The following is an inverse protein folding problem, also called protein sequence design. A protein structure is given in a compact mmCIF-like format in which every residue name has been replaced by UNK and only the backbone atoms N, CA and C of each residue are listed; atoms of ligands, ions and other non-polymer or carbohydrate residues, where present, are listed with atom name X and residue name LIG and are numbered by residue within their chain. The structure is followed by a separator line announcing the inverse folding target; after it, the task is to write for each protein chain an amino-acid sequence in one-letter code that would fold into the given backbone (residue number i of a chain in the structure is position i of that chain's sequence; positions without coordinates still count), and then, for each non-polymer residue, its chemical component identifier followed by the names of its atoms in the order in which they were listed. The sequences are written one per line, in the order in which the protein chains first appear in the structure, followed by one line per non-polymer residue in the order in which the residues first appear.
data_IF_276181452981
#
_entry.id   IF_276181452981
#
_cell.length_a   1.000
_cell.length_b   1.000
_cell.length_c   1.000
_cell.angle_alpha   90.00
_cell.angle_beta   90.00
_cell.angle_gamma   90.00
#
_symmetry.space_group_name_H-M   'P 1'
#
loop_
_entity.id
_entity.type
_entity.pdbx_description
1 polymer ?
#
# COMPACT_ATOMS: atom_id res chain seq x y z
N UNK A 1 2.90 10.76 -5.18
CA UNK A 1 1.37 10.80 -5.72
C UNK A 1 0.53 11.41 -5.34
N UNK A 2 0.86 11.27 -3.30
CA UNK A 2 -0.07 12.08 -2.10
C UNK A 2 -0.50 13.18 -2.36
N UNK A 3 0.52 14.16 -2.54
CA UNK A 3 0.49 15.42 -3.02
C UNK A 3 -0.50 16.25 -3.95
N UNK A 4 -0.17 15.84 -5.30
CA UNK A 4 -1.04 15.74 -6.46
C UNK A 4 -2.70 15.20 -6.25
N UNK A 5 -2.72 13.73 -5.54
CA UNK A 5 -3.92 13.53 -5.37
C UNK A 5 -4.62 14.34 -4.76
N UNK A 6 -4.14 14.75 -3.21
CA UNK A 6 -4.73 15.65 -2.69
C UNK A 6 -5.06 17.04 -3.27
N UNK A 7 -4.41 17.37 -3.94
CA UNK A 7 -4.68 18.94 -4.45
C UNK A 7 -5.99 18.78 -5.41
N UNK A 8 -6.12 17.21 -6.28
CA UNK A 8 -6.94 17.34 -6.98
C UNK A 8 -8.31 17.01 -6.39
N UNK A 9 -8.40 16.39 -5.47
CA UNK A 9 -9.45 15.89 -4.91
C UNK A 9 -10.28 17.36 -4.18
N UNK A 10 -9.19 17.92 -3.25
CA UNK A 10 -9.52 19.16 -2.88
C UNK A 10 -10.46 20.30 -4.09
N UNK A 11 -9.43 20.56 -5.05
CA UNK A 11 -10.37 21.07 -6.51
C UNK A 11 -11.41 20.88 -6.68
N UNK A 12 -11.80 19.73 -6.18
CA UNK A 12 -12.95 19.09 -7.38
C UNK A 12 -14.22 19.30 -5.77
N UNK A 13 -14.03 19.17 -4.72
CA UNK A 13 -14.89 18.55 -3.64
C UNK A 13 -14.91 19.74 -3.23
N UNK A 14 -14.34 20.62 -2.84
CA UNK A 14 -13.61 22.05 -2.04
C UNK A 14 -13.87 21.79 -0.65
N UNK A 15 -13.31 20.04 -0.60
CA UNK A 15 -12.94 20.20 1.32
C UNK A 15 -11.79 19.79 1.42
N UNK A 16 -11.34 20.15 2.64
CA UNK A 16 -9.81 19.49 3.31
C UNK A 16 -9.71 18.62 2.73
N UNK A 17 -8.83 17.56 2.54
CA UNK A 17 -8.08 16.62 2.81
C UNK A 17 -6.92 15.96 3.42
N UNK A 18 -6.92 15.48 3.84
CA UNK A 18 -5.79 14.67 4.88
C UNK A 18 -5.42 13.23 4.47
N UNK A 19 -4.20 13.39 4.11
CA UNK A 19 -3.12 12.23 3.11
C UNK A 19 -2.07 11.79 4.92
N UNK A 20 -2.09 10.61 5.00
CA UNK A 20 -1.13 10.50 5.98
C UNK A 20 -0.18 9.40 5.29
N UNK A 21 1.08 9.38 5.87
CA UNK A 21 2.42 8.83 5.20
C UNK A 21 2.40 7.83 6.38
N UNK A 22 1.91 6.64 6.17
CA UNK A 22 2.36 5.52 6.94
C UNK A 22 3.64 4.33 6.56
N UNK A 23 4.00 4.62 5.25
CA UNK A 23 5.30 3.87 4.52
C UNK A 23 6.54 4.21 5.21
N UNK A 24 7.14 2.95 4.59
CA UNK A 24 8.74 3.02 4.89
C UNK A 24 9.34 2.15 3.79
N UNK A 25 10.27 3.06 3.35
CA UNK A 25 10.85 2.14 2.38
C UNK A 25 11.72 1.24 2.52
N UNK A 26 12.03 0.36 1.76
CA UNK A 26 13.02 -0.56 1.82
C UNK A 26 12.61 -1.82 2.39
N UNK A 27 11.22 -2.27 3.05
CA UNK A 27 10.53 -3.12 3.52
C UNK A 27 9.67 -4.08 2.74
N UNK A 28 9.39 -5.63 3.61
CA UNK A 28 8.60 -6.34 2.96
C UNK A 28 7.13 -6.10 3.90
N UNK A 29 6.25 -7.32 3.34
CA UNK A 29 4.96 -6.77 3.59
C UNK A 29 4.61 -7.34 5.38
N UNK A 30 5.57 -8.31 5.77
CA UNK A 30 5.38 -8.97 7.04
C UNK A 30 6.01 -7.98 7.68
N UNK A 31 7.10 -6.87 7.73
CA UNK A 31 6.96 -5.87 8.68
C UNK A 31 6.40 -4.81 8.72
N UNK A 32 4.99 -4.72 8.16
CA UNK A 32 4.38 -4.05 8.39
C UNK A 32 2.84 -4.23 9.12
N UNK A 33 3.38 -5.64 9.85
CA UNK A 33 2.24 -6.30 10.05
C UNK A 33 2.07 -5.47 11.69
N UNK A 34 0.49 -5.36 12.32
CA UNK A 34 0.52 -5.13 13.61
C UNK A 34 1.26 -6.12 14.89
N UNK A 35 1.66 -5.46 16.06
CA UNK A 35 1.92 -5.96 16.86
C UNK A 35 1.19 -6.38 18.01
N UNK A 36 0.32 -7.81 18.19
CA UNK A 36 -0.53 -7.74 18.83
C UNK A 36 -0.71 -7.57 20.09
N UNK A 37 0.54 -7.93 20.88
CA UNK A 37 0.96 -7.22 22.24
C UNK A 37 1.28 -6.06 22.72
N UNK A 38 1.55 -5.27 21.62
CA UNK A 38 1.65 -3.82 21.76
C UNK A 38 1.22 -2.90 20.39
N UNK A 39 -0.01 -2.59 20.37
CA UNK A 39 -0.49 -2.42 18.88
C UNK A 39 0.09 -0.87 18.65
N UNK A 40 0.49 -0.41 19.50
CA UNK A 40 1.21 1.04 19.37
C UNK A 40 2.39 1.27 19.79
N UNK A 41 3.24 -0.19 19.73
CA UNK A 41 4.71 0.10 20.01
C UNK A 41 5.53 0.79 18.38
N UNK A 42 5.59 1.70 18.79
CA UNK A 42 6.32 2.80 17.82
C UNK A 42 7.78 2.32 17.59
N UNK A 43 8.16 1.29 17.74
CA UNK A 43 9.29 0.81 16.84
C UNK A 43 9.18 0.08 15.71
N UNK A 44 7.57 -0.52 15.78
CA UNK A 44 7.30 -0.89 14.55
C UNK A 44 6.51 0.06 13.42
N UNK A 45 6.31 -0.64 11.97
CA UNK A 45 5.63 0.15 11.17
C UNK A 45 4.64 0.49 11.53
N UNK A 46 3.81 -0.20 11.76
CA UNK A 46 2.12 -0.08 12.04
C UNK A 46 1.87 0.45 13.19
N UNK A 47 2.37 -0.21 14.43
CA UNK A 47 2.60 0.83 15.56
C UNK A 47 2.66 2.46 15.64
N UNK A 48 4.22 3.06 14.72
CA UNK A 48 4.03 4.13 14.52
C UNK A 48 3.08 4.75 13.88
N UNK A 49 2.47 4.63 12.97
CA UNK A 49 1.18 4.55 12.10
C UNK A 49 -0.05 4.73 12.78
N UNK A 50 -0.55 3.96 13.73
CA UNK A 50 -1.24 3.51 14.66
C UNK A 50 -1.31 4.33 15.54
N UNK A 51 0.07 5.13 16.40
CA UNK A 51 0.11 5.68 17.47
C UNK A 51 -0.32 7.14 17.33
N UNK A 52 0.05 7.41 15.82
CA UNK A 52 0.03 8.77 15.64
C UNK A 52 -1.27 9.43 15.19
N UNK A 53 -1.96 8.39 14.77
CA UNK A 53 -3.45 8.01 14.49
C UNK A 53 -4.36 8.48 15.44
N UNK A 54 -3.84 7.99 16.81
CA UNK A 54 -4.73 8.18 18.09
C UNK A 54 -4.34 9.02 18.65
N UNK A 55 -3.09 9.51 18.61
CA UNK A 55 -2.62 10.99 19.35
C UNK A 55 -3.33 12.41 18.98
N UNK A 56 -3.73 12.17 17.07
CA UNK A 56 -4.48 13.31 16.22
C UNK A 56 -5.73 13.16 16.44
N UNK A 57 -6.39 11.85 16.60
CA UNK A 57 -8.06 11.20 17.06
C UNK A 57 -8.56 11.27 15.64
N UNK A 58 -7.63 10.54 14.56
CA UNK A 58 -8.14 10.03 13.03
C UNK A 58 -8.41 9.28 12.80
N UNK A 59 -8.48 8.44 13.74
CA UNK A 59 -8.77 6.70 13.45
C UNK A 59 -10.20 6.31 12.81
N UNK A 60 -10.70 7.14 13.15
CA UNK A 60 -12.35 7.08 13.15
C UNK A 60 -12.46 8.23 11.32
N UNK A 61 -11.37 8.60 11.49
CA UNK A 61 -11.25 9.37 10.04
C UNK A 61 -10.82 9.08 8.59
N UNK A 62 -10.26 7.65 9.20
CA UNK A 62 -9.75 7.18 7.81
C UNK A 62 -10.33 6.50 7.12
N UNK A 63 -10.81 6.57 5.84
CA UNK A 63 -11.86 6.51 4.81
C UNK A 63 -11.33 5.34 3.70
N UNK A 64 -9.56 5.44 3.33
CA UNK A 64 -9.36 4.40 2.39
C UNK A 64 -7.72 4.16 2.79
N UNK A 65 -7.57 2.96 2.10
CA UNK A 65 -5.87 2.72 2.12
C UNK A 65 -5.34 2.55 0.86
N UNK A 66 -4.27 3.36 0.35
CA UNK A 66 -3.11 3.43 -0.94
C UNK A 66 -2.42 2.91 -0.68
N UNK A 67 -1.99 1.44 -1.22
CA UNK A 67 -0.75 0.71 -0.46
C UNK A 67 -0.01 0.39 -2.58
N UNK A 68 0.93 0.46 -2.16
CA UNK A 68 2.20 0.37 -3.24
C UNK A 68 3.51 0.19 -2.60
N UNK A 69 3.47 -1.31 -2.61
CA UNK A 69 4.44 -2.17 -1.81
C UNK A 69 4.81 -3.54 -2.56
N UNK A 70 5.83 -4.41 -2.45
CA UNK A 70 6.55 -5.70 -2.88
C UNK A 70 7.53 -5.57 -3.57
N UNK A 71 8.22 -4.78 -3.87
CA UNK A 71 9.54 -4.70 -4.40
C UNK A 71 10.80 -5.55 -3.73
N UNK A 72 10.51 -6.05 -2.40
CA UNK A 72 11.49 -6.66 -1.70
C UNK A 72 10.16 -7.50 -1.11
N UNK A 73 9.33 -8.36 -1.80
CA UNK A 73 8.75 -9.77 -1.70
C UNK A 73 8.73 -10.25 -3.36
N UNK A 74 9.36 -10.02 -3.86
CA UNK A 74 9.74 -10.29 -4.86
C UNK A 74 10.32 -12.25 -5.31
N UNK A 75 11.13 -12.15 -4.01
CA UNK A 75 11.92 -13.43 -4.11
C UNK A 75 11.10 -14.58 -3.71
N UNK A 76 11.32 -15.90 -3.54
CA UNK A 76 10.76 -17.13 -3.34
C UNK A 76 10.70 -16.83 -1.38
N UNK A 77 9.67 -17.10 -0.97
CA UNK A 77 9.78 -17.34 0.83
C UNK A 77 11.23 -17.32 0.96
N UNK A 78 11.70 -16.83 1.60
CA UNK A 78 13.14 -17.36 2.85
C UNK A 78 13.36 -18.00 3.04
N UNK A 79 14.61 -18.81 3.79
CA UNK A 79 14.93 -19.77 4.10
C UNK A 79 13.92 -20.58 5.07
N UNK A 80 13.54 -19.94 5.73
CA UNK A 80 12.05 -19.95 6.95
C UNK A 80 11.08 -20.00 5.90
N UNK A 81 10.80 -19.77 5.09
CA UNK A 81 9.61 -19.81 4.34
C UNK A 81 8.31 -18.96 4.88
N UNK A 82 8.71 -17.54 5.47
CA UNK A 82 8.20 -16.70 6.22
C UNK A 82 7.74 -15.58 5.33
N UNK A 83 8.51 -15.44 4.06
CA UNK A 83 8.28 -14.06 3.17
C UNK A 83 8.05 -14.21 1.71
N UNK A 84 7.78 -13.26 1.27
CA UNK A 84 7.69 -13.61 -0.32
C UNK A 84 6.70 -13.61 -1.24
N UNK A 85 6.27 -13.59 -2.13
CA UNK A 85 5.66 -13.50 -3.30
C UNK A 85 4.65 -15.10 -2.58
N UNK A 86 4.89 -15.64 -2.08
CA UNK A 86 3.78 -16.79 -1.48
C UNK A 86 3.29 -16.84 -0.63
N UNK A 87 3.66 -15.89 0.35
CA UNK A 87 2.94 -15.27 1.44
C UNK A 87 2.09 -14.06 1.38
N UNK A 88 2.09 -13.28 0.41
CA UNK A 88 2.51 -12.19 0.25
C UNK A 88 0.58 -11.23 0.82
N UNK A 89 -0.21 -12.65 0.05
CA UNK A 89 -1.72 -12.41 0.13
C UNK A 89 -2.30 -12.80 1.53
N UNK A 90 -1.22 -13.64 2.06
CA UNK A 90 -1.87 -13.90 3.70
C UNK A 90 -1.67 -12.86 4.63
N UNK A 91 -0.45 -12.03 4.35
CA UNK A 91 0.15 -10.82 4.92
C UNK A 91 -0.77 -9.75 4.92
N UNK A 92 -1.25 -9.46 3.24
CA UNK A 92 -2.09 -8.31 2.86
C UNK A 92 -3.29 -8.45 3.98
N UNK A 93 -3.90 -9.88 3.74
CA UNK A 93 -5.46 -10.60 4.39
C UNK A 93 -5.07 -10.37 5.90
N UNK A 94 -4.43 -10.17 6.78
CA UNK A 94 -3.74 -10.23 7.91
C UNK A 94 -4.26 -8.32 8.00
N UNK A 95 -2.95 -8.01 7.47
CA UNK A 95 -3.01 -6.79 7.97
C UNK A 95 -4.30 -5.68 7.48
N UNK A 96 -5.33 -6.21 6.81
CA UNK A 96 -6.20 -5.55 6.28
C UNK A 96 -7.32 -5.47 6.93
N UNK A 97 -7.24 -7.05 7.63
CA UNK A 97 -8.27 -7.07 8.75
C UNK A 97 -7.94 -6.23 10.55
N UNK A 98 -6.46 -5.97 10.62
CA UNK A 98 -5.91 -5.18 11.18
C UNK A 98 -5.99 -3.64 11.15
N UNK A 99 -6.08 -2.91 9.98
CA UNK A 99 -6.54 -2.25 9.55
C UNK A 99 -8.12 -1.35 9.83
N UNK A 100 -9.05 -2.69 9.50
CA UNK A 100 -10.54 -2.62 10.20
C UNK A 100 -10.74 -2.29 11.21
N UNK A 101 -9.65 -3.29 12.30
CA UNK A 101 -10.17 -2.80 13.14
C UNK A 101 -9.53 -1.76 14.08
N UNK A 102 -8.37 -0.98 13.17
CA UNK A 102 -8.08 -0.16 14.13
C UNK A 102 -8.55 1.45 13.56
N UNK A 103 -8.96 1.23 12.23
CA UNK A 103 -9.62 2.42 11.51
C UNK A 103 -11.21 1.74 11.20
N UNK A 104 -11.76 1.71 11.90
CA UNK A 104 -13.40 1.14 11.14
C UNK A 104 -14.14 1.37 10.58
N UNK A 105 -13.54 2.89 10.06
CA UNK A 105 -13.97 3.81 8.76
C UNK A 105 -13.89 3.13 7.25
N UNK A 106 -12.36 2.74 7.25
CA UNK A 106 -11.68 2.26 5.85
C UNK A 106 -13.37 1.57 5.08
N UNK A 107 -13.39 2.21 3.70
CA UNK A 107 -14.70 1.71 2.91
C UNK A 107 -13.75 0.97 1.52
N UNK A 108 -12.45 1.49 1.52
CA UNK A 108 -12.10 1.30 0.30
C UNK A 108 -10.44 0.75 -0.04
N UNK A 109 -10.15 -0.11 -0.38
CA UNK A 109 -8.18 -0.39 -0.50
C UNK A 109 -7.92 -0.05 -2.03
N UNK A 110 -6.99 0.99 -2.08
CA UNK A 110 -6.19 0.94 -3.35
C UNK A 110 -5.14 0.36 -3.75
N UNK A 111 -4.76 -0.44 -4.60
CA UNK A 111 -3.82 -1.40 -4.73
C UNK A 111 -2.79 -0.72 -6.30
N UNK A 112 -1.41 -0.77 -5.63
CA UNK A 112 -0.68 -0.13 -6.93
C UNK A 112 0.30 -1.29 -7.37
N UNK A 113 -0.14 -2.34 -8.51
CA UNK A 113 0.84 -3.09 -8.63
C UNK A 113 2.62 -2.66 -8.30
N UNK A 114 3.32 -3.62 -8.02
CA UNK A 114 4.58 -3.49 -8.53
C UNK A 114 4.58 -3.14 -10.10
N UNK A 115 5.90 -2.28 -10.58
CA UNK A 115 6.24 -2.48 -11.40
C UNK A 115 7.01 -3.26 -12.26
N UNK A 116 6.57 -4.09 -13.67
CA UNK A 116 7.69 -4.89 -14.43
C UNK A 116 9.16 -4.98 -14.26
N UNK A 117 9.48 -5.59 -13.39
CA UNK A 117 11.15 -5.43 -13.26
C UNK A 117 11.95 -4.62 -12.19
N UNK A 118 10.92 -3.82 -11.20
CA UNK A 118 11.08 -3.08 -10.29
C UNK A 118 12.40 -3.87 -9.24
N UNK A 119 13.56 -2.79 -9.14
CA UNK A 119 14.25 -2.92 -8.51
C UNK A 119 15.91 -3.84 -9.73
N UNK A 120 15.56 -3.62 -10.57
CA UNK A 120 16.46 -4.36 -11.45
C UNK A 120 16.07 -6.14 -11.73
N UNK A 121 15.10 -6.04 -10.86
CA UNK A 121 14.81 -7.55 -10.66
C UNK A 121 13.63 -7.99 -11.43
N UNK A 122 14.14 -8.96 -13.45
CA UNK A 122 13.01 -9.10 -14.55
C UNK A 122 12.84 -10.12 -14.26
N UNK A 123 12.44 -11.14 -13.19
CA UNK A 123 12.62 -12.15 -12.62
C UNK A 123 11.19 -13.19 -12.71
N UNK A 124 10.89 -14.44 -12.45
CA UNK A 124 9.62 -15.00 -12.25
C UNK A 124 8.87 -14.63 -11.06
N UNK A 125 9.27 -14.34 -10.26
CA UNK A 125 8.67 -14.13 -9.21
C UNK A 125 8.52 -12.88 -9.13
N UNK A 126 8.94 -11.89 -9.75
CA UNK A 126 7.99 -10.50 -9.99
C UNK A 126 6.49 -10.51 -10.61
N UNK A 127 7.03 -11.55 -11.43
CA UNK A 127 5.53 -11.53 -12.30
C UNK A 127 4.40 -12.45 -11.63
N UNK A 128 5.00 -13.59 -10.51
CA UNK A 128 4.54 -14.45 -9.80
C UNK A 128 3.98 -13.44 -8.25
N UNK A 129 4.78 -12.36 -7.95
CA UNK A 129 4.18 -11.42 -6.69
C UNK A 129 2.91 -10.41 -7.56
N UNK A 130 3.71 -9.88 -8.89
CA UNK A 130 2.30 -9.06 -9.48
C UNK A 130 0.92 -9.77 -9.52
N UNK A 131 0.85 -11.27 -9.98
CA UNK A 131 -0.05 -12.23 -10.40
C UNK A 131 -0.88 -11.88 -8.75
N UNK A 132 -0.21 -12.43 -7.43
CA UNK A 132 -0.35 -12.44 -6.29
C UNK A 132 -1.42 -11.16 -6.08
N UNK A 133 -0.60 -9.33 -6.43
CA UNK A 133 -1.19 -8.33 -6.19
C UNK A 133 -2.57 -8.58 -7.14
N UNK A 134 -3.04 -8.89 -7.90
CA UNK A 134 -3.77 -8.42 -9.26
C UNK A 134 -5.07 -9.91 -8.65
N UNK A 135 -4.74 -10.67 -7.77
CA UNK A 135 -5.65 -11.70 -7.16
C UNK A 135 -6.48 -11.28 -6.08
N UNK A 136 -5.75 -9.93 -5.66
CA UNK A 136 -6.50 -9.38 -4.03
C UNK A 136 -7.94 -9.09 -4.39
N UNK A 137 -8.42 -8.38 -5.18
CA UNK A 137 -9.63 -7.91 -5.17
C UNK A 137 -10.50 -9.30 -5.61
N UNK A 138 -9.65 -10.41 -5.48
CA UNK A 138 -10.95 -11.91 -5.54
C UNK A 138 -11.33 -12.16 -3.94
N UNK A 139 -10.32 -11.76 -3.17
CA UNK A 139 -10.86 -11.71 -1.65
C UNK A 139 -11.32 -10.48 -1.00
N UNK A 140 -11.24 -9.52 -1.57
CA UNK A 140 -12.34 -8.11 -0.95
C UNK A 140 -12.98 -7.47 -2.34
N UNK A 141 -14.54 -7.34 -1.61
CA UNK A 141 -15.80 -6.55 -2.20
C UNK A 141 -15.46 -5.25 -2.21
N UNK A 142 -14.46 -4.45 -1.52
CA UNK A 142 -14.09 -2.86 -1.93
C UNK A 142 -12.86 -2.85 -2.18
N UNK A 143 -12.06 -3.41 -2.69
CA UNK A 143 -10.93 -3.37 -3.54
C UNK A 143 -10.62 -2.77 -5.12
N UNK A 144 -9.98 -2.10 -5.38
CA UNK A 144 -9.29 -1.78 -6.83
C UNK A 144 -8.17 -1.76 -7.04
N UNK A 145 -7.40 -2.48 -7.73
CA UNK A 145 -5.72 -2.63 -8.39
C UNK A 145 -6.16 -1.98 -9.70
N UNK A 146 -4.37 -1.01 -9.34
CA UNK A 146 -4.07 -0.55 -10.65
C UNK A 146 -2.38 -0.72 -11.21
N UNK A 147 -2.83 -0.89 -12.02
CA UNK A 147 -1.31 -1.52 -12.98
C UNK A 147 -0.49 -0.15 -13.17
N UNK A 148 0.50 -0.25 -13.20
CA UNK A 148 1.71 0.37 -12.82
C UNK A 148 2.40 0.25 -14.92
N UNK A 149 1.84 -0.32 -15.43
CA UNK A 149 2.87 -1.04 -16.38
C UNK A 149 3.19 0.44 -17.63
N UNK A 150 2.14 1.17 -17.64
CA UNK A 150 2.16 2.01 -18.71
C UNK A 150 2.70 3.58 -18.16
N UNK A 151 3.46 3.14 -16.91
CA UNK A 151 3.93 4.25 -15.93
C UNK A 151 5.65 3.96 -16.22
N UNK A 152 6.16 5.02 -16.54
CA UNK A 152 7.77 5.07 -17.07
C UNK A 152 8.23 4.96 -15.56
N UNK A 153 8.61 4.08 -14.98
CA UNK A 153 10.06 4.14 -13.81
C UNK A 153 11.28 4.81 -13.85
N UNK A 154 11.63 5.80 -12.80
CA UNK A 154 12.78 6.61 -12.98
C UNK A 154 14.37 5.88 -12.76
N UNK A 155 13.96 4.69 -13.01
CA UNK A 155 15.36 3.65 -12.58
C UNK A 155 15.22 3.15 -11.02
N UNK A 156 15.54 1.99 -10.92
CA UNK A 156 15.72 0.72 -9.82
C UNK A 156 14.18 0.71 -9.22
N UNK A 157 14.34 1.20 -8.60
CA UNK A 157 12.11 0.65 -7.48
C UNK A 157 11.55 2.09 -7.38
N UNK A 158 12.10 3.03 -7.63
CA UNK A 158 11.51 3.93 -7.60
C UNK A 158 11.35 5.20 -9.36
N UNK A 159 9.95 5.67 -8.90
CA UNK A 159 9.29 6.59 -10.21
C UNK A 159 9.74 7.86 -10.04
N UNK A 160 9.85 8.89 -11.44
CA UNK A 160 10.33 9.90 -11.29
C UNK A 160 9.09 10.72 -10.41
N UNK A 161 8.77 12.26 -10.33
CA UNK A 161 7.56 12.83 -10.28
C UNK A 161 6.75 12.58 -10.83
N UNK A 162 6.91 12.84 -12.52
CA UNK A 162 5.53 12.14 -13.27
C UNK A 162 5.34 11.21 -12.95
N UNK A 163 5.52 10.02 -13.17
CA UNK A 163 5.26 8.38 -12.86
C UNK A 163 4.41 8.60 -11.55
N UNK A 164 5.05 9.34 -10.21
CA UNK A 164 4.07 9.21 -9.21
C UNK A 164 2.67 10.35 -9.15
N UNK A 165 2.59 11.25 -10.16
CA UNK A 165 1.44 12.27 -10.64
C UNK A 165 0.65 11.03 -11.78
N UNK A 166 1.28 10.32 -12.23
CA UNK A 166 0.88 9.28 -13.20
C UNK A 166 -0.66 8.59 -12.36
N UNK A 167 0.32 8.37 -11.30
CA UNK A 167 -0.11 7.35 -10.36
C UNK A 167 -1.51 7.99 -9.37
N UNK A 168 -1.25 9.35 -9.01
CA UNK A 168 -2.39 9.94 -8.30
C UNK A 168 -3.29 9.98 -9.03
N UNK A 169 -2.90 10.50 -10.86
CA UNK A 169 -4.35 10.51 -11.57
C UNK A 169 -5.01 9.30 -11.79
N UNK A 170 -4.62 7.72 -11.95
CA UNK A 170 -4.98 6.58 -12.07
C UNK A 170 -6.53 6.64 -10.40
N UNK A 171 -5.68 7.23 -9.59
CA UNK A 171 -6.22 6.97 -8.02
C UNK A 171 -7.66 7.40 -8.49
N UNK A 172 -7.64 9.07 -8.74
CA UNK A 172 -8.14 10.25 -8.92
C UNK A 172 -9.70 9.46 -8.84
N UNK A 173 -10.32 9.33 -10.01
CA UNK A 173 -11.93 8.64 -10.21
C UNK A 173 -12.30 7.81 -9.49
N UNK A 174 -11.09 6.69 -8.79
CA UNK A 174 -11.08 5.61 -7.74
C UNK A 174 -11.47 6.18 -6.19
N UNK A 175 -11.23 7.54 -5.75
CA UNK A 175 -11.32 7.65 -4.46
C UNK A 175 -12.65 8.63 -4.54
N UNK A 176 -12.84 8.99 -6.00
CA UNK A 176 -14.21 10.62 -5.65
C UNK A 176 -14.85 10.09 -5.49
#
# INVERSE_FOLDING_TARGET
WGVELGKMLIEKHKVPICIINGAQGGTRIDQHQRNEADPTDVTTIYGRLLWRLQQAKLTHGVRGVIWHQGENDQGESGATGTFGWVNYEDYFIRMSASWKQDYPNIKHYYIHQIWPGACGSRSVENDRLRERQRQLPRQFSNMSIMSTLGIRPGGGCHFLAEGYAAMARQLFPLVN
#
